data_IF_198840730588
#
_entry.id   IF_198840730588
#
_cell.length_a   1.000
_cell.length_b   1.000
_cell.length_c   1.000
_cell.angle_alpha   90.00
_cell.angle_beta   90.00
_cell.angle_gamma   90.00
#
_symmetry.space_group_name_H-M   'P 1'
#
loop_
_entity.id
_entity.type
_entity.pdbx_description
1 polymer ?
#
# COMPACT_ATOMS: atom_id res chain seq x y z
N UNK A 1 -6.02 -28.57 71.07
CA UNK A 1 -6.54 -28.01 70.37
C UNK A 1 -5.47 -26.53 69.78
N UNK A 2 -4.52 -26.43 69.13
CA UNK A 2 -3.98 -25.35 68.30
C UNK A 2 -2.85 -26.00 67.37
N UNK A 3 -3.10 -25.53 66.40
CA UNK A 3 -2.03 -26.19 65.02
C UNK A 3 -2.90 -26.16 64.03
N UNK A 4 -3.11 -25.06 63.22
CA UNK A 4 -4.14 -25.24 61.83
C UNK A 4 -4.13 -23.77 61.40
N UNK A 5 -3.19 -22.77 61.30
CA UNK A 5 -3.33 -21.53 60.66
C UNK A 5 -2.27 -20.80 60.24
N UNK A 6 -1.61 -21.78 59.38
CA UNK A 6 -0.29 -20.87 58.13
C UNK A 6 0.53 -21.38 57.04
N UNK A 7 -1.38 -21.81 56.61
CA UNK A 7 -0.76 -22.58 55.13
C UNK A 7 -1.81 -22.13 54.07
N UNK A 8 -2.32 -20.49 54.32
CA UNK A 8 -3.29 -20.32 53.22
C UNK A 8 -2.46 -18.72 53.22
N UNK A 9 -1.35 -18.77 52.45
CA UNK A 9 -0.75 -17.15 51.78
C UNK A 9 0.19 -17.34 50.80
N UNK A 10 -0.19 -18.69 50.54
CA UNK A 10 0.95 -18.59 48.85
C UNK A 10 0.53 -19.53 47.72
N UNK A 11 -0.93 -19.76 47.23
CA UNK A 11 -1.40 -20.29 46.67
C UNK A 11 -2.56 -18.92 45.42
N UNK A 12 -1.81 -17.45 45.61
CA UNK A 12 -2.53 -16.85 44.71
C UNK A 12 -1.56 -15.99 43.89
N UNK A 13 0.00 -16.69 43.63
CA UNK A 13 0.18 -15.61 43.01
C UNK A 13 0.96 -16.34 41.60
N UNK A 14 0.05 -17.60 40.87
CA UNK A 14 0.33 -18.42 40.48
C UNK A 14 -0.41 -17.91 38.76
N UNK A 15 -1.73 -17.78 39.34
CA UNK A 15 -2.88 -17.50 38.14
C UNK A 15 -2.55 -16.57 37.32
N UNK A 16 -1.74 -15.22 38.54
CA UNK A 16 -1.97 -13.97 37.50
C UNK A 16 -0.87 -13.46 36.76
N UNK A 17 0.10 -14.54 36.55
CA UNK A 17 0.76 -14.21 35.81
C UNK A 17 0.83 -15.04 34.13
N UNK A 18 -0.12 -15.85 33.89
CA UNK A 18 -0.66 -16.51 32.65
C UNK A 18 -1.62 -15.26 32.00
N UNK A 19 -2.44 -14.78 33.34
CA UNK A 19 -3.64 -13.72 32.41
C UNK A 19 -2.99 -12.69 32.12
N UNK A 20 -1.51 -11.79 32.23
CA UNK A 20 -1.22 -10.80 31.90
C UNK A 20 0.20 -11.26 30.72
N UNK A 21 0.52 -12.13 30.46
CA UNK A 21 1.12 -12.61 29.28
C UNK A 21 0.66 -13.03 28.26
N UNK A 22 -0.60 -13.20 28.55
CA UNK A 22 -1.89 -13.48 27.56
C UNK A 22 -2.86 -12.04 27.01
N UNK A 23 -2.45 -11.31 27.80
CA UNK A 23 -3.03 -9.72 27.98
C UNK A 23 -2.17 -9.22 26.35
N UNK A 24 -1.01 -9.80 26.78
CA UNK A 24 0.00 -9.11 26.16
C UNK A 24 0.79 -8.88 24.69
N UNK A 25 0.32 -10.49 24.28
CA UNK A 25 0.27 -10.89 23.11
C UNK A 25 -0.80 -10.61 21.67
N UNK A 26 -0.39 -9.44 20.85
CA UNK A 26 -1.52 -8.90 19.83
C UNK A 26 -1.60 -10.35 19.13
N UNK A 27 -3.19 -11.15 19.41
CA UNK A 27 -3.47 -11.79 18.60
C UNK A 27 -3.13 -11.59 16.91
N UNK A 28 -2.99 -13.17 16.32
CA UNK A 28 -3.16 -12.65 15.24
C UNK A 28 -4.15 -12.23 14.14
N UNK A 29 -4.98 -12.44 14.56
CA UNK A 29 -6.77 -11.91 14.17
C UNK A 29 -6.24 -10.12 14.32
N UNK A 30 -5.84 -9.44 15.30
CA UNK A 30 -5.55 -8.08 15.55
C UNK A 30 -4.37 -7.80 14.58
N UNK A 31 -3.43 -8.43 14.54
CA UNK A 31 -2.13 -8.36 14.01
C UNK A 31 -2.70 -7.95 12.16
N UNK A 32 -3.45 -8.95 11.34
CA UNK A 32 -4.13 -8.67 10.20
C UNK A 32 -5.06 -8.35 10.20
N UNK A 33 -5.60 -7.27 11.13
CA UNK A 33 -6.78 -5.89 10.78
C UNK A 33 -6.06 -4.91 10.93
N UNK A 34 -4.92 -4.78 12.03
CA UNK A 34 -3.95 -3.36 12.02
C UNK A 34 -3.46 -2.81 10.88
N UNK A 35 -2.89 -4.44 9.85
CA UNK A 35 -1.72 -3.89 8.75
C UNK A 35 -3.25 -3.66 7.73
N UNK A 36 -4.24 -4.36 7.53
CA UNK A 36 -5.29 -4.03 6.88
C UNK A 36 -5.82 -2.83 7.26
N UNK A 37 -6.26 -2.44 8.13
CA UNK A 37 -6.22 -0.49 8.36
C UNK A 37 -5.29 0.35 7.95
N UNK A 38 -3.88 -0.13 8.40
CA UNK A 38 -2.50 0.90 7.42
C UNK A 38 -2.72 0.87 6.28
N UNK A 39 -3.38 0.08 5.22
CA UNK A 39 -3.53 -0.04 3.67
C UNK A 39 -4.98 0.57 3.73
N UNK A 40 -5.70 0.86 4.02
CA UNK A 40 -6.90 2.17 4.57
C UNK A 40 -6.45 3.20 4.61
N UNK A 41 -5.78 3.07 5.39
CA UNK A 41 -4.90 4.95 6.16
C UNK A 41 -4.41 5.23 5.23
N UNK A 42 -3.23 4.98 4.74
CA UNK A 42 -2.41 5.04 3.14
C UNK A 42 -3.04 5.91 2.28
N UNK A 43 -4.00 5.13 1.41
CA UNK A 43 -5.06 5.56 0.68
C UNK A 43 -5.70 7.07 1.18
N UNK A 44 -6.28 6.55 1.73
CA UNK A 44 -7.06 7.85 2.81
C UNK A 44 -6.34 9.63 2.78
N UNK A 45 -5.05 9.00 3.83
CA UNK A 45 -4.47 9.97 3.79
C UNK A 45 -3.51 10.87 2.99
N UNK A 46 -3.19 10.09 1.74
CA UNK A 46 -2.93 10.85 0.56
C UNK A 46 -3.93 11.53 -0.07
N UNK A 47 -5.00 10.89 -0.72
CA UNK A 47 -6.40 11.47 -1.10
C UNK A 47 -6.45 12.36 -0.70
N UNK A 48 -6.52 12.88 0.69
CA UNK A 48 -6.84 14.21 1.10
C UNK A 48 -5.91 14.85 1.27
N UNK A 49 -4.48 14.69 1.34
CA UNK A 49 -3.29 15.93 1.69
C UNK A 49 -3.19 15.73 3.28
N UNK A 50 -3.14 14.21 3.90
CA UNK A 50 -2.78 14.51 5.42
C UNK A 50 -1.85 14.16 5.52
N UNK A 51 -0.59 14.95 4.68
CA UNK A 51 0.44 14.52 4.54
C UNK A 51 1.99 14.20 6.01
N UNK A 52 1.13 14.50 7.15
CA UNK A 52 1.85 14.10 8.55
C UNK A 52 1.30 12.94 8.86
N UNK A 53 0.40 12.62 8.71
CA UNK A 53 -0.28 11.26 8.92
C UNK A 53 0.23 10.24 7.87
N UNK A 54 0.42 10.62 6.57
CA UNK A 54 0.65 9.55 5.43
C UNK A 54 1.84 9.37 5.92
N UNK A 55 3.03 10.24 6.44
CA UNK A 55 4.43 9.98 6.87
C UNK A 55 4.84 9.08 8.19
N UNK A 56 3.56 8.74 9.08
CA UNK A 56 3.40 7.82 9.94
C UNK A 56 3.52 6.38 9.24
N UNK A 57 2.88 6.21 7.58
CA UNK A 57 2.16 4.97 7.39
C UNK A 57 3.67 3.72 7.15
N UNK A 58 4.59 4.10 6.49
CA UNK A 58 6.07 4.11 6.76
C UNK A 58 7.34 4.08 7.95
N UNK A 59 8.00 2.97 7.78
CA UNK A 59 9.09 3.14 8.61
C UNK A 59 10.25 4.68 8.08
N UNK A 60 11.02 5.10 8.67
CA UNK A 60 12.08 6.34 8.37
C UNK A 60 12.60 6.15 7.08
N UNK A 61 12.70 4.63 6.83
CA UNK A 61 13.57 3.94 5.58
C UNK A 61 12.91 3.36 4.53
N UNK A 62 11.61 3.49 4.94
CA UNK A 62 10.65 2.83 3.90
C UNK A 62 10.83 3.05 2.54
N UNK A 63 10.02 2.37 1.94
CA UNK A 63 10.26 2.84 0.06
C UNK A 63 9.29 2.52 -0.62
N UNK A 64 8.71 3.22 -1.30
CA UNK A 64 7.57 2.59 -2.77
C UNK A 64 7.84 2.76 -3.87
N UNK A 65 7.53 2.10 -4.77
CA UNK A 65 7.56 2.07 -6.40
C UNK A 65 5.99 1.69 -7.33
N UNK A 66 5.75 3.39 -7.71
CA UNK A 66 4.61 3.54 -8.24
C UNK A 66 4.80 3.78 -9.43
N UNK A 67 4.44 3.89 -10.52
CA UNK A 67 4.31 4.24 -11.60
C UNK A 67 5.29 5.64 -12.10
N UNK A 68 5.27 6.55 -11.32
CA UNK A 68 5.69 7.92 -11.47
C UNK A 68 6.80 8.11 -10.32
N UNK A 69 7.06 7.29 -9.36
CA UNK A 69 8.11 7.06 -8.52
C UNK A 69 8.78 6.12 -7.67
N UNK A 70 10.00 6.22 -7.87
CA UNK A 70 10.78 5.12 -7.08
C UNK A 70 11.66 5.67 -6.13
N UNK A 71 11.69 5.35 -4.95
CA UNK A 71 12.59 5.61 -3.84
C UNK A 71 11.89 5.56 -2.46
N UNK A 72 12.84 6.62 -1.60
CA UNK A 72 12.23 6.35 0.30
C UNK A 72 10.56 7.55 -0.29
N UNK A 73 10.50 7.05 1.36
CA UNK A 73 8.76 7.41 1.44
C UNK A 73 8.71 8.68 1.64
N UNK A 74 9.54 9.15 2.42
CA UNK A 74 9.48 10.51 2.43
C UNK A 74 9.63 11.55 1.75
N UNK A 75 10.65 11.34 0.56
CA UNK A 75 10.56 12.36 -0.74
C UNK A 75 9.29 12.06 -1.45
N UNK A 76 8.71 10.20 -1.61
CA UNK A 76 7.17 10.33 -2.29
C UNK A 76 6.07 11.10 -2.00
N UNK A 77 6.51 11.63 -0.61
CA UNK A 77 5.52 12.40 0.24
C UNK A 77 5.54 13.90 -0.28
N UNK A 78 6.92 14.24 -0.42
CA UNK A 78 7.22 15.71 -1.01
C UNK A 78 7.22 15.99 -2.55
N UNK A 79 6.74 14.50 -3.05
CA UNK A 79 6.71 14.79 -4.52
C UNK A 79 5.31 14.62 -4.90
N UNK A 80 4.35 14.12 -3.31
CA UNK A 80 2.45 13.47 -3.68
C UNK A 80 2.34 15.26 -3.42
N UNK A 81 2.45 16.12 -2.54
CA UNK A 81 2.73 17.63 -2.18
C UNK A 81 2.79 17.95 -3.43
N UNK A 82 3.83 18.20 -4.42
CA UNK A 82 4.24 18.99 -4.89
C UNK A 82 2.68 18.96 -6.52
N UNK A 83 2.89 17.64 -6.62
CA UNK A 83 1.50 17.20 -7.51
C UNK A 83 0.27 17.60 -7.34
N UNK A 84 -0.26 17.09 -6.22
CA UNK A 84 -1.39 18.36 -5.00
C UNK A 84 -1.18 19.29 -5.31
N UNK A 85 -0.65 20.40 -4.82
CA UNK A 85 -0.44 21.59 -5.52
C UNK A 85 -0.48 22.02 -6.86
N UNK A 86 -0.23 20.72 -7.99
CA UNK A 86 -0.44 21.24 -9.34
C UNK A 86 -1.86 21.13 -9.70
N UNK A 87 -2.87 20.40 -8.74
CA UNK A 87 -4.19 20.42 -9.02
C UNK A 87 -4.12 18.91 -9.44
N UNK A 88 -3.29 17.83 -9.62
CA UNK A 88 -3.76 16.96 -9.60
C UNK A 88 -4.92 15.87 -8.76
N UNK A 89 -5.88 15.26 -8.63
CA UNK A 89 -6.53 14.92 -7.90
C UNK A 89 -6.66 13.21 -8.43
N UNK A 90 -6.08 12.34 -7.67
CA UNK A 90 -6.50 10.62 -7.54
C UNK A 90 -7.16 10.32 -6.47
N UNK A 91 -7.76 9.17 -6.63
CA UNK A 91 -8.62 8.43 -5.86
C UNK A 91 -8.29 6.82 -5.75
N UNK A 92 -7.53 6.72 -4.32
CA UNK A 92 -7.08 5.20 -4.67
C UNK A 92 -8.41 4.03 -3.66
N UNK A 93 -8.87 3.49 -4.76
CA UNK A 93 -9.91 2.67 -3.89
C UNK A 93 -9.43 1.67 -3.54
N UNK A 94 -8.89 1.15 -2.04
CA UNK A 94 -8.42 0.08 -1.54
C UNK A 94 -9.98 -0.92 -1.67
N UNK A 95 -9.31 -2.09 -1.53
CA UNK A 95 -10.34 -3.47 -1.40
C UNK A 95 -9.53 -4.42 -0.48
N UNK A 96 -10.46 -5.54 -0.20
CA UNK A 96 -9.93 -6.20 0.99
C UNK A 96 -8.22 -7.09 0.66
N UNK A 97 -7.47 -6.63 2.23
CA UNK A 97 -6.41 -7.31 1.75
C UNK A 97 -6.15 -8.96 2.14
N UNK A 98 -4.87 -9.44 1.28
CA UNK A 98 -4.59 -10.54 1.76
C UNK A 98 -3.63 -10.28 2.78
N UNK A 99 -3.53 -11.31 3.82
CA UNK A 99 -2.47 -10.24 5.19
C UNK A 99 -2.14 -11.66 5.66
N UNK A 100 -0.95 -12.24 5.68
CA UNK A 100 -0.30 -13.18 6.03
C UNK A 100 0.99 -12.20 7.56
N UNK A 101 0.96 -12.95 8.55
CA UNK A 101 1.92 -12.67 9.66
C UNK A 101 2.78 -13.60 10.00
N UNK A 102 4.13 -13.20 10.25
CA UNK A 102 5.04 -14.25 10.94
C UNK A 102 5.77 -13.35 12.00
N UNK A 103 5.45 -13.68 13.16
CA UNK A 103 6.21 -12.98 14.34
C UNK A 103 6.07 -11.65 14.25
N UNK A 104 7.19 -10.59 13.71
CA UNK A 104 6.85 -9.05 13.79
C UNK A 104 6.95 -9.05 11.90
N UNK A 105 6.58 -9.63 11.31
CA UNK A 105 6.87 -9.02 9.80
C UNK A 105 5.45 -9.64 9.12
N UNK A 106 4.71 -8.82 8.15
CA UNK A 106 3.89 -9.47 7.46
C UNK A 106 3.81 -8.76 5.87
N UNK A 107 2.80 -9.81 5.15
CA UNK A 107 3.23 -9.30 3.82
C UNK A 107 1.74 -9.18 3.45
N UNK A 108 1.23 -7.84 2.80
CA UNK A 108 -0.35 -7.13 2.86
C UNK A 108 -0.10 -7.38 0.93
N UNK A 109 -1.18 -7.84 0.05
CA UNK A 109 -1.13 -7.81 -1.20
C UNK A 109 -2.97 -7.20 -0.70
N UNK A 110 -2.96 -6.05 -1.52
CA UNK A 110 -4.08 -5.36 -1.69
C UNK A 110 -4.30 -4.75 -2.66
N UNK A 111 -5.46 -5.21 -3.57
CA UNK A 111 -6.30 -4.97 -4.68
C UNK A 111 -6.70 -3.49 -4.61
N UNK A 112 -6.04 -2.68 -5.54
CA UNK A 112 -6.81 -0.94 -5.83
C UNK A 112 -6.75 -1.11 -6.70
N UNK A 113 -7.85 0.42 -7.26
CA UNK A 113 -8.50 0.80 -8.42
C UNK A 113 -8.04 2.08 -8.14
N UNK A 114 -6.89 3.00 -8.96
CA UNK A 114 -7.10 4.18 -9.10
C UNK A 114 -7.48 4.81 -9.95
N UNK A 115 -8.13 5.99 -9.79
CA UNK A 115 -8.80 6.79 -10.82
C UNK A 115 -8.50 8.19 -10.42
N UNK A 116 -8.57 9.02 -11.66
CA UNK A 116 -7.97 10.35 -11.96
C UNK A 116 -8.95 10.86 -12.73
N UNK A 117 -9.24 11.83 -12.92
CA UNK A 117 -9.89 12.82 -13.53
C UNK A 117 -9.23 14.38 -13.80
N UNK A 118 -8.55 14.51 -15.38
CA UNK A 118 -7.96 15.76 -16.09
C UNK A 118 -8.90 16.25 -17.02
N UNK A 119 -8.59 17.48 -17.33
CA UNK A 119 -9.26 18.14 -18.72
C UNK A 119 -8.51 18.95 -19.23
N UNK A 120 -7.40 17.88 -20.28
CA UNK A 120 -6.24 18.70 -21.27
C UNK A 120 -6.76 19.22 -22.39
N UNK A 121 -8.14 19.60 -22.65
CA UNK A 121 -8.73 20.39 -23.22
C UNK A 121 -10.18 19.66 -23.76
N UNK A 122 -9.74 17.92 -23.14
CA UNK A 122 -12.01 17.67 -23.35
C UNK A 122 -11.26 16.61 -21.76
N UNK A 123 -12.62 16.91 -20.80
CA UNK A 123 -12.93 16.26 -20.22
C UNK A 123 -12.55 14.62 -19.99
N UNK A 124 -11.63 14.38 -19.72
CA UNK A 124 -11.10 12.15 -19.53
C UNK A 124 -11.19 11.86 -18.03
N UNK A 125 -11.70 11.07 -17.59
CA UNK A 125 -11.61 10.04 -16.70
C UNK A 125 -10.72 8.56 -17.03
N UNK A 126 -9.60 8.84 -15.98
CA UNK A 126 -8.46 7.66 -16.00
C UNK A 126 -8.89 6.59 -15.25
N UNK A 127 -8.71 5.49 -15.24
CA UNK A 127 -8.90 4.26 -14.17
C UNK A 127 -7.82 3.25 -14.62
N UNK A 128 -6.90 2.64 -13.49
CA UNK A 128 -5.89 1.78 -13.68
C UNK A 128 -6.46 0.83 -12.55
N UNK A 129 -6.51 -0.32 -12.95
CA UNK A 129 -6.33 -1.67 -11.69
C UNK A 129 -4.78 -2.24 -11.55
N UNK A 130 -4.74 -2.09 -10.41
CA UNK A 130 -3.52 -3.03 -9.41
C UNK A 130 -3.55 -3.38 -8.28
N UNK A 131 -2.20 -4.06 -7.55
CA UNK A 131 -2.37 -4.16 -6.30
C UNK A 131 -1.45 -3.53 -5.93
N UNK A 132 -1.33 -3.34 -4.70
CA UNK A 132 0.18 -2.94 -3.89
C UNK A 132 0.69 -4.24 -3.14
N UNK A 133 2.16 -4.95 -3.31
CA UNK A 133 2.51 -5.73 -2.45
C UNK A 133 3.21 -5.07 -1.42
N UNK A 134 3.04 -5.33 -0.08
CA UNK A 134 3.70 -4.62 0.91
C UNK A 134 4.34 -5.54 1.45
N UNK A 135 5.50 -5.30 2.13
CA UNK A 135 6.27 -5.61 2.90
C UNK A 135 6.24 -4.62 3.78
N UNK A 136 5.94 -4.75 5.42
CA UNK A 136 5.43 -4.65 6.50
C UNK A 136 6.25 -5.26 7.91
N UNK A 137 6.34 -4.22 8.89
CA UNK A 137 6.70 -4.54 9.55
C UNK A 137 6.67 -4.11 11.13
N UNK A 138 6.55 -4.94 12.20
CA UNK A 138 6.12 -4.31 13.29
C UNK A 138 7.36 -3.69 14.42
N UNK A 139 7.08 -2.42 14.52
CA UNK A 139 8.33 -2.16 15.49
C UNK A 139 8.29 -1.25 16.75
N UNK A 140 8.27 -1.19 18.21
CA UNK A 140 7.97 -0.72 19.27
C UNK A 140 6.35 -0.98 19.65
N UNK A 141 5.84 -1.94 18.91
CA UNK A 141 4.57 -2.23 19.23
C UNK A 141 3.42 -1.98 17.58
N UNK A 142 4.19 -0.90 17.19
CA UNK A 142 3.38 -0.59 15.54
C UNK A 142 4.13 -1.51 14.27
N UNK A 143 2.76 -1.62 13.77
CA UNK A 143 3.22 -1.96 12.44
C UNK A 143 2.85 -0.72 11.29
N UNK A 144 4.43 -1.07 10.77
CA UNK A 144 4.49 0.21 9.44
C UNK A 144 4.90 -0.24 8.33
N UNK A 145 4.67 0.11 7.09
CA UNK A 145 5.23 -0.25 5.63
C UNK A 145 6.78 0.25 5.44
N UNK A 146 7.48 -1.50 5.66
CA UNK A 146 8.85 -1.16 5.04
C UNK A 146 9.27 -0.52 3.69
N UNK A 147 8.15 -1.70 2.59
CA UNK A 147 8.70 -1.43 1.65
C UNK A 147 6.92 -1.81 0.49
N UNK A 148 6.66 -1.21 -0.26
CA UNK A 148 5.81 -0.67 -1.28
C UNK A 148 5.57 -0.84 -2.76
N UNK A 149 5.39 -2.47 -3.48
CA UNK A 149 5.51 -2.49 -4.64
C UNK A 149 4.19 -2.48 -5.47
N UNK A 150 3.93 -1.46 -6.31
CA UNK A 150 2.40 -1.62 -7.11
C UNK A 150 3.02 -2.46 -8.27
N UNK A 151 1.66 -3.34 -8.43
CA UNK A 151 1.75 -4.37 -9.71
C UNK A 151 0.54 -4.25 -10.43
N UNK A 152 0.55 -3.45 -11.72
CA UNK A 152 -0.16 -3.15 -12.48
C UNK A 152 -1.03 -4.42 -13.43
N UNK A 153 -2.26 -4.23 -13.95
CA UNK A 153 -2.88 -5.26 -13.84
C UNK A 153 -3.96 -4.86 -15.70
N UNK A 154 -4.44 -3.82 -15.47
CA UNK A 154 -4.51 -3.16 -16.48
C UNK A 154 -4.97 -1.75 -16.63
N UNK A 155 -5.25 -0.80 -17.38
CA UNK A 155 -5.87 0.61 -17.50
C UNK A 155 -6.60 0.89 -17.99
N UNK A 156 -7.35 1.75 -18.17
CA UNK A 156 -8.24 2.43 -19.49
C UNK A 156 -8.66 4.10 -19.28
N UNK A 157 -8.72 4.88 -20.34
CA UNK A 157 -8.38 6.20 -20.08
C UNK A 157 -10.46 6.47 -21.39
N UNK A 158 -10.95 7.35 -21.11
CA UNK A 158 -12.60 7.60 -21.45
C UNK A 158 -12.51 8.99 -21.52
N UNK A 159 -13.70 9.74 -22.42
CA UNK A 159 -13.91 10.81 -22.13
C UNK A 159 -15.28 10.47 -21.71
N UNK A 160 -15.39 11.94 -20.42
CA UNK A 160 -16.65 12.10 -19.41
C UNK A 160 -17.56 11.78 -20.46
N UNK A 161 -17.74 12.71 -21.37
CA UNK A 161 -18.89 13.14 -22.29
C UNK A 161 -18.69 12.41 -24.19
N UNK A 162 -19.27 11.85 -24.42
CA UNK A 162 -18.97 11.90 -26.07
C UNK A 162 -18.43 12.94 -26.48
N UNK A 163 -16.87 12.42 -27.15
CA UNK A 163 -15.99 13.54 -27.61
C UNK A 163 -15.11 13.09 -29.04
N UNK A 164 -15.48 13.80 -30.13
CA UNK A 164 -14.68 13.73 -31.37
C UNK A 164 -13.41 13.98 -31.16
N UNK A 165 -13.18 14.75 -30.49
CA UNK A 165 -11.96 14.98 -29.71
C UNK A 165 -10.92 14.15 -29.23
N UNK A 166 -11.88 13.70 -28.35
CA UNK A 166 -11.15 12.38 -26.87
C UNK A 166 -10.34 11.16 -28.50
N UNK A 167 -11.46 10.99 -29.30
CA UNK A 167 -11.28 10.22 -30.55
C UNK A 167 -10.08 10.64 -30.97
N UNK A 168 -9.70 11.95 -31.60
CA UNK A 168 -9.09 12.24 -32.35
C UNK A 168 -7.03 12.03 -31.97
N UNK A 169 -7.49 12.67 -29.95
CA UNK A 169 -6.35 12.08 -29.36
C UNK A 169 -6.02 10.62 -29.23
N UNK A 170 -6.55 9.77 -29.21
CA UNK A 170 -5.74 8.65 -29.03
C UNK A 170 -4.72 8.09 -30.24
N UNK A 171 -4.76 9.03 -31.34
CA UNK A 171 -3.41 9.45 -31.93
C UNK A 171 -2.58 9.94 -31.97
N UNK A 172 -2.45 10.28 -30.76
CA UNK A 172 -1.23 11.73 -30.48
C UNK A 172 -0.87 10.60 -28.72
N UNK A 173 -1.46 10.07 -27.97
CA UNK A 173 -1.36 9.38 -26.71
C UNK A 173 -0.50 8.27 -27.41
N UNK A 174 0.90 8.48 -26.63
CA UNK A 174 1.89 7.26 -26.82
C UNK A 174 1.45 6.03 -25.97
N UNK A 175 0.81 5.09 -26.31
CA UNK A 175 0.47 4.22 -25.56
C UNK A 175 1.23 2.46 -25.89
N UNK A 176 2.33 2.85 -27.09
CA UNK A 176 3.05 1.62 -27.79
C UNK A 176 4.86 1.77 -26.99
N UNK A 177 5.15 2.35 -25.95
CA UNK A 177 5.67 2.82 -25.44
C UNK A 177 6.02 1.91 -23.65
N UNK A 178 4.37 1.83 -23.79
CA UNK A 178 4.34 1.28 -22.18
C UNK A 178 3.44 -0.07 -22.29
N UNK A 179 3.73 -1.06 -21.25
CA UNK A 179 3.47 -2.13 -21.22
C UNK A 179 1.50 -1.82 -20.93
N UNK A 180 0.44 -2.99 -21.89
CA UNK A 180 -0.70 -3.10 -21.97
C UNK A 180 -1.13 -3.06 -20.50
N UNK A 181 -0.78 -3.21 -19.56
CA UNK A 181 -1.65 -3.33 -17.75
C UNK A 181 -1.47 -1.68 -17.72
N UNK A 182 -0.34 -0.49 -17.87
CA UNK A 182 -0.63 0.76 -17.35
C UNK A 182 0.01 1.85 -18.50
N UNK A 183 -0.61 1.43 -19.84
CA UNK A 183 -0.38 2.31 -20.88
C UNK A 183 -0.58 3.84 -20.88
N UNK A 184 -2.26 4.27 -20.78
CA UNK A 184 -2.69 5.23 -20.53
C UNK A 184 -2.63 5.99 -19.03
N UNK A 185 -2.21 5.25 -18.28
CA UNK A 185 -1.75 5.98 -16.84
C UNK A 185 -0.23 6.46 -17.58
N UNK A 186 0.54 5.63 -17.68
CA UNK A 186 2.01 5.56 -18.44
C UNK A 186 2.36 6.81 -19.15
N UNK A 187 1.28 6.90 -20.63
CA UNK A 187 1.03 7.96 -21.13
C UNK A 187 0.20 9.64 -20.54
N UNK A 188 -0.09 9.00 -19.54
CA UNK A 188 -1.22 10.42 -19.44
C UNK A 188 -0.02 11.23 -18.43
N UNK A 189 0.71 10.45 -17.33
CA UNK A 189 1.80 11.18 -16.96
C UNK A 189 3.30 11.55 -17.47
N UNK A 190 3.28 10.70 -18.21
CA UNK A 190 4.46 11.30 -19.50
C UNK A 190 4.70 12.78 -19.86
N UNK A 191 3.05 12.98 -20.50
CA UNK A 191 2.33 13.86 -20.98
C UNK A 191 2.67 14.92 -19.94
N UNK A 192 2.58 14.93 -18.40
CA UNK A 192 3.16 16.31 -17.53
C UNK A 192 4.13 16.46 -17.24
N UNK A 193 5.52 15.63 -17.88
CA UNK A 193 6.95 15.69 -17.44
C UNK A 193 7.21 14.71 -16.89
N UNK A 194 6.33 13.51 -16.55
CA UNK A 194 6.69 12.43 -15.51
C UNK A 194 7.86 11.58 -16.00
N UNK A 195 8.78 11.39 -15.35
CA UNK A 195 9.64 9.90 -16.15
C UNK A 195 9.41 8.52 -15.82
N UNK A 196 8.69 7.65 -16.28
CA UNK A 196 8.06 6.54 -16.35
C UNK A 196 9.14 5.58 -16.70
N UNK A 197 9.40 4.86 -15.25
CA UNK A 197 10.65 3.79 -15.61
C UNK A 197 9.61 2.19 -15.52
N UNK A 198 10.34 1.31 -16.12
CA UNK A 198 9.58 -0.13 -16.07
C UNK A 198 8.93 -0.47 -14.73
N UNK A 199 7.43 -1.26 -15.00
CA UNK A 199 6.84 -1.25 -13.50
C UNK A 199 6.56 -3.16 -13.85
N UNK A 200 6.12 -3.45 -12.48
CA UNK A 200 5.41 -4.68 -12.41
C UNK A 200 4.36 -4.76 -12.76
N UNK A 201 4.34 -6.20 -13.92
CA UNK A 201 3.00 -6.13 -14.11
C UNK A 201 2.36 -7.85 -13.85
N UNK A 202 1.28 -7.49 -13.64
CA UNK A 202 0.79 -9.18 -13.29
C UNK A 202 0.64 -10.22 -14.01
N UNK A 203 0.44 -11.40 -13.27
CA UNK A 203 0.57 -13.11 -14.39
C UNK A 203 1.84 -12.89 -14.88
N UNK A 204 3.02 -12.05 -14.53
CA UNK A 204 4.40 -12.47 -15.20
C UNK A 204 5.60 -12.71 -14.51
N UNK A 205 6.54 -13.10 -14.96
CA UNK A 205 7.82 -13.55 -13.95
C UNK A 205 7.99 -13.16 -12.44
N UNK A 206 7.92 -11.11 -12.98
CA UNK A 206 8.62 -10.09 -12.09
C UNK A 206 7.40 -10.56 -11.22
N UNK A 207 5.96 -10.33 -11.30
CA UNK A 207 5.03 -10.71 -10.55
C UNK A 207 5.39 -12.05 -9.64
N UNK A 208 5.62 -12.97 -9.78
CA UNK A 208 5.60 -14.47 -9.17
C UNK A 208 7.21 -14.44 -8.44
N UNK A 209 8.00 -13.90 -9.09
CA UNK A 209 9.34 -13.54 -8.10
C UNK A 209 8.68 -13.00 -7.22
N UNK A 210 8.58 -11.97 -7.19
CA UNK A 210 8.00 -10.47 -5.93
C UNK A 210 7.59 -11.60 -5.22
N UNK A 211 6.19 -12.40 -5.18
CA UNK A 211 5.73 -13.29 -4.41
C UNK A 211 6.32 -14.26 -3.73
N UNK A 212 7.42 -14.88 -4.39
CA UNK A 212 8.22 -15.98 -3.90
C UNK A 212 9.48 -14.81 -2.57
N UNK A 213 9.32 -13.70 -2.89
CA UNK A 213 10.68 -13.17 -2.34
C UNK A 213 10.03 -12.72 -1.23
N UNK A 214 8.70 -12.16 -1.51
CA UNK A 214 8.10 -11.94 -0.18
C UNK A 214 7.50 -13.13 1.06
N UNK A 215 7.30 -14.41 0.39
CA UNK A 215 7.22 -15.41 1.10
C UNK A 215 8.65 -15.89 1.71
N UNK A 216 9.51 -15.72 1.28
CA UNK A 216 10.95 -16.20 2.04
C UNK A 216 11.38 -15.02 2.62
N UNK A 217 11.26 -13.55 2.69
CA UNK A 217 11.39 -12.85 3.40
C UNK A 217 10.29 -13.13 4.61
N UNK A 218 9.17 -13.25 4.77
CA UNK A 218 8.23 -13.32 6.14
C UNK A 218 8.95 -14.62 6.89
N UNK A 219 9.64 -15.48 6.25
CA UNK A 219 9.99 -17.07 6.89
C UNK A 219 11.57 -16.79 7.18
N UNK A 220 12.43 -15.93 6.91
CA UNK A 220 13.81 -15.35 7.29
C UNK A 220 14.10 -15.52 8.45
N UNK A 221 14.62 -15.96 9.38
CA UNK A 221 15.24 -16.21 10.54
C UNK A 221 16.62 -14.75 10.72
N UNK A 222 16.13 -13.82 11.82
CA UNK A 222 16.10 -12.69 12.03
C UNK A 222 17.49 -13.27 13.09
#
# INVERSE_FOLDING_TARGET
>A
MKNLLSSLLLATLLVGGNAMADEMRQTVYQDRSDVSQLMYKWAFYRDHGMWDELRTTFHAEGTIQVTWFTGEFSEFVDASIKMAEGGAVSVHQIKPSIVDVVGDRAIAITPASITARANPGVELDLSSEAYFFDFVERREGEWKILRRICVYQKDRMDSVLPSLRFWLMSWFVDTETYDPAYKFLGGALAMQGYAIGPQIVDNTNESRALYAEGQAWLTEER
#
